data_IF_249393036023
#
_entry.id   IF_249393036023
#
_cell.length_a   1.000
_cell.length_b   1.000
_cell.length_c   1.000
_cell.angle_alpha   90.00
_cell.angle_beta   90.00
_cell.angle_gamma   90.00
#
_symmetry.space_group_name_H-M   'P 1'
#
loop_
_entity.id
_entity.type
_entity.pdbx_description
1 polymer ?
#
# COMPACT_ATOMS: atom_id res chain seq x y z
N UNK A 1 -34.15 32.95 -32.33
CA UNK A 1 -34.06 31.56 -32.52
C UNK A 1 -32.93 31.62 -31.25
N UNK A 2 -33.84 30.74 -29.96
CA UNK A 2 -33.69 30.32 -28.39
C UNK A 2 -32.34 29.20 -28.63
N UNK A 3 -31.29 29.73 -28.19
CA UNK A 3 -30.13 28.66 -27.57
C UNK A 3 -30.20 28.41 -26.29
N UNK A 4 -30.59 27.08 -26.15
CA UNK A 4 -30.85 26.72 -25.06
C UNK A 4 -29.48 25.87 -24.49
N UNK A 5 -29.16 27.10 -23.53
CA UNK A 5 -27.99 26.41 -22.66
C UNK A 5 -28.27 25.12 -21.90
N UNK A 6 -27.69 23.43 -22.15
CA UNK A 6 -27.64 22.78 -21.33
C UNK A 6 -27.38 22.56 -20.45
N UNK A 7 -27.73 22.66 -19.18
CA UNK A 7 -26.77 22.84 -17.97
C UNK A 7 -26.70 21.54 -17.46
N UNK A 8 -25.00 20.81 -18.10
CA UNK A 8 -24.70 19.21 -17.66
C UNK A 8 -25.04 19.91 -16.06
N UNK A 9 -25.85 18.72 -15.63
CA UNK A 9 -25.91 18.57 -13.93
C UNK A 9 -24.38 17.71 -13.46
N UNK A 10 -23.65 18.92 -12.81
CA UNK A 10 -22.70 17.83 -12.37
C UNK A 10 -23.31 16.98 -11.55
N UNK A 11 -22.76 15.67 -11.44
CA UNK A 11 -23.12 14.35 -10.81
C UNK A 11 -22.39 14.35 -9.93
N UNK A 12 -23.04 15.17 -8.76
CA UNK A 12 -22.28 14.93 -7.15
C UNK A 12 -21.91 13.49 -6.78
N UNK A 13 -20.62 13.25 -6.93
CA UNK A 13 -20.06 11.92 -6.71
C UNK A 13 -19.63 12.27 -4.99
N UNK A 14 -20.19 11.51 -3.95
CA UNK A 14 -20.02 11.12 -2.88
C UNK A 14 -18.47 10.89 -2.74
N UNK A 15 -18.08 11.70 -1.29
CA UNK A 15 -16.48 11.15 -1.47
C UNK A 15 -16.30 9.51 -0.54
N UNK A 16 -15.40 9.01 -0.98
CA UNK A 16 -14.91 7.57 -0.54
C UNK A 16 -15.18 7.50 0.71
N UNK A 17 -14.84 8.57 1.49
CA UNK A 17 -14.53 8.36 3.02
C UNK A 17 -16.21 8.87 3.78
N UNK A 18 -16.83 9.47 2.69
CA UNK A 18 -18.25 10.18 3.64
C UNK A 18 -19.10 8.81 4.52
N UNK A 19 -19.45 7.70 4.21
CA UNK A 19 -20.07 6.75 4.64
C UNK A 19 -19.17 5.70 4.96
N UNK A 20 -19.21 4.84 6.18
CA UNK A 20 -18.53 3.43 5.69
C UNK A 20 -18.49 2.36 4.96
N UNK A 21 -19.67 2.54 4.52
CA UNK A 21 -19.99 1.61 3.10
C UNK A 21 -19.16 2.19 2.03
N UNK A 22 -19.04 3.19 1.79
CA UNK A 22 -17.82 3.87 0.51
C UNK A 22 -16.58 3.36 0.95
N UNK A 23 -16.38 3.52 2.74
CA UNK A 23 -14.67 3.32 3.33
C UNK A 23 -14.58 1.67 3.01
N UNK A 24 -15.52 0.85 3.30
CA UNK A 24 -15.26 -1.12 3.37
C UNK A 24 -14.80 -1.02 1.68
N UNK A 25 -15.62 -0.39 0.48
CA UNK A 25 -15.07 -0.65 -0.63
C UNK A 25 -14.02 -0.26 -0.64
N UNK A 26 -14.02 1.17 -0.59
CA UNK A 26 -12.49 1.71 -1.01
C UNK A 26 -11.51 0.17 -0.25
N UNK A 27 -11.60 0.13 0.92
CA UNK A 27 -10.08 -0.59 1.03
C UNK A 27 -10.57 -1.89 0.71
N UNK A 28 -11.19 -2.56 0.35
CA UNK A 28 -11.45 -3.75 -1.08
C UNK A 28 -10.79 -3.54 -2.11
N UNK A 29 -10.39 -1.85 -3.27
CA UNK A 29 -10.50 -1.67 -3.89
C UNK A 29 -8.94 -2.16 -4.15
N UNK A 30 -8.33 -0.97 -2.94
CA UNK A 30 -6.85 -0.89 -2.23
C UNK A 30 -6.24 -2.03 -2.61
N UNK A 31 -6.85 -3.19 -1.36
CA UNK A 31 -6.93 -4.61 -1.26
C UNK A 31 -6.55 -5.43 -2.30
N UNK A 32 -7.26 -5.03 -3.27
CA UNK A 32 -6.84 -6.28 -4.74
C UNK A 32 -5.73 -5.63 -5.56
N UNK A 33 -5.97 -4.10 -5.45
CA UNK A 33 -4.93 -3.60 -6.28
C UNK A 33 -3.59 -3.96 -6.01
N UNK A 34 -3.12 -3.73 -4.51
CA UNK A 34 -1.67 -4.41 -3.78
C UNK A 34 -1.70 -5.68 -4.10
N UNK A 35 -2.80 -6.66 -3.49
CA UNK A 35 -2.31 -8.28 -3.63
C UNK A 35 -2.55 -8.76 -5.17
N UNK A 36 -2.59 -7.96 -6.17
CA UNK A 36 -2.24 -8.16 -7.47
C UNK A 36 -0.68 -7.75 -8.07
N UNK A 37 -0.21 -7.25 -7.08
CA UNK A 37 0.82 -6.71 -7.01
C UNK A 37 2.09 -8.13 -6.46
N UNK A 38 1.47 -8.33 -4.86
CA UNK A 38 1.93 -9.18 -4.13
C UNK A 38 2.34 -10.66 -5.08
N UNK A 39 0.81 -10.85 -5.30
CA UNK A 39 0.70 -12.20 -5.72
C UNK A 39 1.98 -12.47 -7.13
N UNK A 40 2.73 -11.15 -7.93
CA UNK A 40 3.46 -11.69 -8.80
C UNK A 40 5.08 -11.70 -8.09
N UNK A 41 5.34 -11.79 -7.04
CA UNK A 41 6.42 -11.73 -5.84
C UNK A 41 6.35 -13.39 -5.67
N UNK A 42 7.43 -13.98 -5.51
CA UNK A 42 7.46 -15.64 -5.41
C UNK A 42 7.55 -15.44 -3.67
N UNK A 43 7.59 -16.56 -3.08
CA UNK A 43 8.26 -16.71 -2.00
C UNK A 43 9.85 -17.38 -1.50
N UNK A 44 10.48 -16.95 -0.72
CA UNK A 44 11.69 -17.72 -0.86
C UNK A 44 11.63 -18.70 -0.35
N UNK A 45 12.33 -20.02 -0.74
CA UNK A 45 12.55 -21.36 -0.15
C UNK A 45 13.21 -21.11 1.21
N UNK A 46 13.18 -22.01 1.97
CA UNK A 46 14.56 -22.40 2.90
C UNK A 46 15.36 -22.00 3.33
N UNK A 47 16.03 -22.49 1.74
CA UNK A 47 17.15 -22.62 1.55
C UNK A 47 17.53 -20.81 1.19
N UNK A 48 16.65 -20.11 0.60
CA UNK A 48 17.37 -18.80 -0.21
C UNK A 48 16.86 -17.96 1.36
N UNK A 49 15.91 -18.22 2.30
CA UNK A 49 15.61 -17.59 3.60
C UNK A 49 16.76 -17.91 4.47
N UNK A 50 17.36 -19.03 4.96
CA UNK A 50 18.48 -19.07 5.35
C UNK A 50 19.65 -18.19 4.95
N UNK A 51 20.06 -18.51 3.49
CA UNK A 51 21.37 -17.99 3.15
C UNK A 51 21.08 -16.24 3.26
N UNK A 52 20.31 -15.76 3.09
CA UNK A 52 19.58 -14.20 3.43
C UNK A 52 20.02 -13.83 4.42
N UNK A 53 19.44 -14.47 5.62
CA UNK A 53 19.50 -14.38 6.91
C UNK A 53 20.99 -14.55 7.65
N UNK A 54 21.56 -15.13 6.86
CA UNK A 54 23.24 -15.06 7.55
C UNK A 54 24.34 -14.44 6.70
N UNK A 55 23.48 -14.00 5.32
CA UNK A 55 24.27 -12.90 5.07
C UNK A 55 23.89 -11.54 5.66
N UNK A 56 22.67 -11.24 6.40
CA UNK A 56 22.03 -10.13 7.17
C UNK A 56 22.68 -9.67 8.78
N UNK A 57 22.92 -11.40 8.90
CA UNK A 57 23.19 -11.67 10.46
C UNK A 57 25.17 -10.60 10.33
N UNK A 58 25.13 -9.30 11.24
CA UNK A 58 25.91 -8.89 11.70
C UNK A 58 25.61 -8.96 12.96
N UNK A 59 26.89 -9.97 13.47
CA UNK A 59 26.74 -10.02 14.87
C UNK A 59 27.36 -8.82 15.49
N UNK A 60 27.70 -7.93 15.16
CA UNK A 60 28.51 -6.66 15.88
C UNK A 60 27.94 -5.22 14.99
N UNK A 61 26.90 -5.13 14.30
CA UNK A 61 26.39 -4.02 13.37
C UNK A 61 26.89 -3.58 12.87
N UNK A 62 28.11 -4.28 11.76
CA UNK A 62 28.85 -4.04 10.98
C UNK A 62 28.40 -4.20 9.55
N UNK A 63 28.26 -2.81 8.68
CA UNK A 63 27.90 -3.31 7.16
C UNK A 63 28.98 -3.79 6.78
N UNK A 64 29.12 -5.04 5.93
CA UNK A 64 30.12 -5.80 5.45
C UNK A 64 29.69 -6.13 4.10
N UNK A 65 30.67 -6.09 3.05
CA UNK A 65 30.50 -6.95 1.78
C UNK A 65 29.46 -7.71 1.05
N UNK A 66 29.32 -8.55 1.97
CA UNK A 66 28.52 -9.48 2.45
C UNK A 66 27.17 -8.82 2.38
N UNK A 67 27.21 -7.98 3.82
CA UNK A 67 25.53 -7.94 3.73
C UNK A 67 25.18 -6.85 2.84
N UNK A 68 26.29 -5.93 1.93
CA UNK A 68 25.76 -4.93 0.87
C UNK A 68 25.27 -5.86 -0.30
N UNK A 69 25.58 -7.32 -0.74
CA UNK A 69 25.27 -7.84 -1.60
C UNK A 69 24.45 -8.66 -1.33
N UNK A 70 23.82 -8.77 -0.22
CA UNK A 70 22.57 -9.60 0.52
C UNK A 70 21.50 -8.29 0.35
N UNK A 71 22.00 -6.84 0.19
CA UNK A 71 20.89 -6.45 0.46
C UNK A 71 20.45 -5.68 -1.05
N UNK A 72 21.20 -5.83 -1.66
CA UNK A 72 21.20 -5.87 -3.32
C UNK A 72 20.62 -7.15 -4.26
N UNK A 73 20.30 -7.93 -3.55
CA UNK A 73 20.00 -9.59 -4.20
C UNK A 73 18.84 -9.63 -4.59
N UNK A 74 18.19 -10.34 -5.16
CA UNK A 74 16.62 -10.75 -5.63
C UNK A 74 16.00 -11.02 -4.23
N UNK A 75 16.39 -11.93 -3.36
CA UNK A 75 16.24 -12.84 -2.22
C UNK A 75 15.41 -11.45 -0.97
N UNK A 76 16.44 -10.63 -1.15
CA UNK A 76 16.57 -9.19 0.42
C UNK A 76 14.93 -8.43 -0.61
N UNK A 77 15.22 -8.55 -1.75
CA UNK A 77 13.71 -7.45 -2.40
C UNK A 77 12.39 -8.20 -2.22
N UNK A 78 12.33 -9.60 -2.56
CA UNK A 78 11.23 -10.57 -2.58
C UNK A 78 10.79 -10.45 -0.89
N UNK A 79 12.17 -10.81 0.25
CA UNK A 79 11.51 -10.62 1.70
C UNK A 79 11.28 -9.33 2.13
N UNK A 80 11.81 -8.32 1.38
CA UNK A 80 11.37 -6.54 2.14
C UNK A 80 9.76 -6.55 1.37
N UNK A 81 9.67 -6.58 0.12
CA UNK A 81 8.20 -7.08 -0.49
C UNK A 81 7.14 -7.14 0.14
N UNK A 82 7.54 -8.79 0.47
CA UNK A 82 6.83 -9.82 1.02
C UNK A 82 6.19 -9.22 2.49
N UNK A 83 7.03 -8.78 3.64
CA UNK A 83 6.73 -8.28 4.91
C UNK A 83 6.19 -6.75 4.72
N UNK A 84 6.72 -5.98 3.79
CA UNK A 84 5.92 -4.62 3.87
C UNK A 84 4.39 -4.79 2.86
N UNK A 85 4.26 -5.75 1.89
CA UNK A 85 2.75 -5.83 1.71
C UNK A 85 1.68 -6.16 2.80
N UNK A 86 2.44 -6.90 3.63
CA UNK A 86 1.97 -8.10 4.88
C UNK A 86 1.48 -7.42 5.93
N UNK A 87 2.05 -5.98 6.05
CA UNK A 87 1.85 -4.94 6.78
C UNK A 87 0.59 -3.94 6.26
N UNK A 88 0.08 -4.35 5.23
CA UNK A 88 -0.96 -3.01 4.33
C UNK A 88 -1.79 -3.88 3.99
N UNK A 89 -1.82 -5.04 3.73
CA UNK A 89 -2.99 -6.47 3.12
C UNK A 89 -3.76 -6.83 4.24
N UNK A 90 -3.03 -7.12 5.57
CA UNK A 90 -3.79 -7.31 6.64
C UNK A 90 -4.59 -6.63 7.26
N UNK A 91 -4.77 -4.99 7.32
CA UNK A 91 -5.36 -4.14 7.84
C UNK A 91 -6.70 -3.95 7.03
N UNK A 92 -6.21 -3.91 5.16
CA UNK A 92 -6.92 -3.55 4.46
C UNK A 92 -8.30 -4.60 4.48
N UNK A 93 -7.62 -5.88 4.26
CA UNK A 93 -8.49 -6.73 4.16
C UNK A 93 -9.46 -6.96 5.62
N UNK A 94 -9.04 -6.28 6.93
CA UNK A 94 -9.70 -6.32 7.82
C UNK A 94 -10.97 -5.25 7.79
N UNK A 95 -10.30 -3.90 6.90
CA UNK A 95 -11.44 -2.69 6.97
C UNK A 95 -12.17 -2.83 6.00
N UNK A 96 -12.18 -4.02 5.10
CA UNK A 96 -13.04 -4.48 3.81
C UNK A 96 -13.84 -5.54 4.37
N UNK A 97 -14.01 -6.33 5.26
CA UNK A 97 -14.64 -7.45 6.01
C UNK A 97 -15.11 -7.48 7.30
N UNK A 98 -14.79 -6.57 7.77
CA UNK A 98 -14.92 -6.90 9.44
C UNK A 98 -15.87 -5.63 10.02
N UNK A 99 -16.92 -6.07 10.85
CA UNK A 99 -17.69 -4.83 11.16
C UNK A 99 -16.78 -4.48 12.86
N UNK A 100 -16.08 -3.55 12.65
CA UNK A 100 -15.29 -2.94 13.89
C UNK A 100 -15.78 -1.54 14.38
N UNK A 101 -15.94 -0.99 15.60
CA UNK A 101 -16.12 0.51 15.85
C UNK A 101 -15.37 1.51 15.77
N UNK A 102 -16.03 2.51 15.12
CA UNK A 102 -15.50 3.66 14.08
C UNK A 102 -14.09 4.45 14.68
N UNK A 103 -13.88 4.13 15.76
CA UNK A 103 -12.34 4.04 16.66
C UNK A 103 -11.18 3.26 16.24
N UNK A 104 -11.36 1.92 15.72
CA UNK A 104 -10.81 1.21 15.31
C UNK A 104 -10.34 1.10 13.76
N UNK A 105 -11.63 1.21 13.32
CA UNK A 105 -11.80 1.85 11.81
C UNK A 105 -10.67 2.54 11.50
N UNK A 106 -10.67 3.46 12.37
CA UNK A 106 -9.95 5.00 12.07
C UNK A 106 -8.35 5.02 12.09
N UNK A 107 -8.04 4.04 13.30
CA UNK A 107 -6.74 3.47 13.44
C UNK A 107 -6.21 2.52 12.52
N UNK A 108 -6.86 2.04 12.27
CA UNK A 108 -6.48 0.85 10.71
C UNK A 108 -6.11 1.38 9.90
N UNK A 109 -6.81 2.58 8.98
CA UNK A 109 -7.19 3.43 8.06
C UNK A 109 -5.86 4.22 8.24
N UNK A 110 -5.59 5.00 9.56
CA UNK A 110 -4.46 5.80 10.01
C UNK A 110 -2.90 4.50 9.82
N UNK A 111 -2.69 3.13 10.00
CA UNK A 111 -1.94 2.55 10.32
C UNK A 111 -2.11 1.96 8.54
N UNK A 112 -2.90 1.98 7.69
CA UNK A 112 -2.51 1.71 6.58
C UNK A 112 -1.48 3.06 6.04
N UNK A 113 -2.09 4.34 5.95
CA UNK A 113 -1.32 5.38 5.37
C UNK A 113 -0.19 5.90 6.07
N UNK A 114 -0.07 5.20 7.20
CA UNK A 114 1.91 4.86 8.21
C UNK A 114 2.49 4.23 6.78
N UNK A 115 1.94 3.41 6.61
CA UNK A 115 2.80 2.08 6.09
C UNK A 115 2.88 1.93 4.35
N UNK A 116 2.30 2.93 3.70
CA UNK A 116 1.47 2.98 2.34
C UNK A 116 3.06 3.82 1.83
N UNK A 117 3.39 5.09 2.59
CA UNK A 117 4.89 5.44 1.68
C UNK A 117 6.15 5.16 2.16
N UNK A 118 6.04 3.62 3.09
CA UNK A 118 7.49 3.44 3.46
C UNK A 118 8.12 3.14 1.63
N UNK A 119 8.99 3.49 1.71
CA UNK A 119 10.34 3.57 0.61
C UNK A 119 10.95 2.69 0.77
N UNK A 120 11.02 1.62 1.55
CA UNK A 120 12.11 0.43 1.59
C UNK A 120 11.21 -0.92 0.75
N UNK A 121 9.13 -0.43 1.38
CA UNK A 121 8.65 -1.28 0.05
C UNK A 121 8.51 -1.10 -1.49
N UNK A 122 8.63 0.03 -1.82
CA UNK A 122 8.88 0.23 -3.46
C UNK A 122 9.61 0.38 -3.89
N UNK A 123 10.72 0.74 -3.19
CA UNK A 123 12.82 -0.12 -3.71
C UNK A 123 12.68 -1.18 -3.95
N UNK A 124 11.80 -2.27 -2.97
CA UNK A 124 12.06 -3.21 -3.21
C UNK A 124 11.45 -3.89 -4.65
N UNK A 125 10.19 -3.27 -4.88
CA UNK A 125 9.03 -3.60 -5.82
C UNK A 125 9.91 -2.97 -6.63
N UNK A 126 10.66 -1.81 -6.98
CA UNK A 126 10.94 -0.68 -8.26
C UNK A 126 12.33 -2.00 -8.78
N UNK A 127 13.02 -2.93 -8.03
CA UNK A 127 13.92 -4.17 -8.45
C UNK A 127 13.56 -5.10 -8.86
N UNK A 128 12.34 -5.65 -8.39
CA UNK A 128 11.70 -6.70 -8.65
C UNK A 128 11.03 -6.22 -10.38
N UNK A 129 10.58 -5.56 -10.54
CA UNK A 129 10.73 -4.77 -11.68
C UNK A 129 11.52 -4.99 -12.47
N UNK A 130 12.89 -4.32 -12.59
CA UNK A 130 14.25 -4.42 -12.75
C UNK A 130 14.10 -5.83 -13.83
N UNK A 131 13.79 -6.63 -12.37
CA UNK A 131 14.43 -8.39 -12.93
C UNK A 131 13.10 -8.86 -13.69
N UNK A 132 12.34 -8.47 -13.93
CA UNK A 132 10.74 -8.78 -14.79
C UNK A 132 10.13 -10.11 -13.86
N UNK A 133 10.24 -9.54 -12.73
CA UNK A 133 9.27 -10.91 -11.85
C UNK A 133 7.77 -10.17 -11.20
N UNK A 134 8.49 -9.14 -11.05
CA UNK A 134 6.53 -7.82 -11.27
C UNK A 134 6.37 -6.97 -12.77
N UNK A 135 5.55 -7.72 -12.99
CA UNK A 135 4.96 -6.89 -13.87
C UNK A 135 5.10 -5.01 -14.10
N UNK A 136 5.95 -4.04 -14.89
CA UNK A 136 6.16 -2.82 -14.72
C UNK A 136 4.66 -2.32 -14.73
N UNK A 137 3.71 -2.69 -15.48
CA UNK A 137 2.46 -2.36 -15.81
C UNK A 137 1.25 -2.16 -14.84
N UNK A 138 1.48 -3.86 -13.93
CA UNK A 138 1.11 -3.76 -12.56
C UNK A 138 1.22 -2.59 -11.26
N UNK A 139 2.97 -2.84 -11.14
CA UNK A 139 3.15 -1.42 -10.32
C UNK A 139 3.36 0.07 -11.14
N UNK A 140 2.73 0.06 -12.08
CA UNK A 140 2.41 1.86 -12.42
C UNK A 140 1.15 2.02 -12.72
N UNK A 141 0.25 0.93 -13.09
CA UNK A 141 -1.83 1.09 -12.73
C UNK A 141 -1.41 1.45 -11.49
N UNK A 142 -0.78 1.19 -10.41
CA UNK A 142 -0.80 1.52 -9.25
C UNK A 142 -0.31 2.43 -8.46
N UNK A 143 1.10 3.02 -9.58
CA UNK A 143 1.54 4.16 -9.21
C UNK A 143 3.02 4.31 -9.08
N UNK A 144 3.77 3.59 -10.02
CA UNK A 144 5.14 3.19 -9.59
C UNK A 144 6.11 4.08 -10.52
N UNK A 145 5.76 5.02 -11.37
CA UNK A 145 7.09 5.46 -11.60
C UNK A 145 7.07 6.78 -10.83
N UNK A 146 8.61 7.18 -10.88
CA UNK A 146 8.98 8.29 -10.20
C UNK A 146 9.10 8.50 -8.69
N UNK A 147 8.86 7.49 -7.95
CA UNK A 147 8.88 6.82 -6.75
C UNK A 147 8.22 7.11 -5.56
N UNK A 148 7.58 6.05 -5.12
CA UNK A 148 6.29 6.59 -3.66
C UNK A 148 5.39 7.99 -3.90
N UNK A 149 5.24 8.89 -4.67
CA UNK A 149 4.61 9.36 -4.64
C UNK A 149 3.09 9.10 -4.74
N UNK A 150 2.71 8.28 -5.83
CA UNK A 150 1.14 8.04 -5.34
C UNK A 150 0.98 7.37 -4.55
N UNK A 151 1.57 6.57 -4.09
CA UNK A 151 1.77 5.79 -2.42
C UNK A 151 1.43 6.87 -1.53
N UNK A 152 2.64 8.01 -0.96
CA UNK A 152 2.31 9.08 -0.44
C UNK A 152 0.55 9.78 -0.86
N UNK A 153 0.32 10.15 -2.05
CA UNK A 153 -0.64 10.35 -2.18
C UNK A 153 -2.06 10.23 -1.44
N UNK A 154 -2.07 9.04 -1.65
CA UNK A 154 -2.88 7.89 -1.43
C UNK A 154 -3.17 7.91 0.19
N UNK A 155 -2.05 7.86 0.58
CA UNK A 155 -2.43 7.88 2.44
C UNK A 155 -2.46 9.25 2.72
N UNK A 156 -1.78 10.30 2.14
CA UNK A 156 -2.38 11.46 2.08
C UNK A 156 -4.18 12.26 2.12
N UNK A 157 -4.88 10.82 0.85
CA UNK A 157 -6.04 11.14 0.65
C UNK A 157 -6.83 10.15 1.87
N UNK A 158 -6.51 9.08 2.48
CA UNK A 158 -6.69 8.56 3.49
C UNK A 158 -7.04 9.27 4.65
N UNK A 159 -5.49 9.85 5.35
CA UNK A 159 -5.47 10.83 6.07
C UNK A 159 -6.95 12.26 6.03
N UNK A 160 -6.80 12.57 4.35
CA UNK A 160 -8.30 13.77 4.60
C UNK A 160 -9.28 13.36 4.55
N UNK A 161 -9.42 12.29 4.39
CA UNK A 161 -11.06 11.81 3.66
C UNK A 161 -11.65 10.74 5.14
N UNK A 162 -10.41 10.26 5.59
CA UNK A 162 -10.93 9.30 7.24
C UNK A 162 -10.59 9.79 8.69
N UNK A 163 -9.03 9.85 8.67
CA UNK A 163 -8.32 10.27 9.87
C UNK A 163 -8.53 11.62 10.43
N UNK A 164 -8.44 12.88 10.02
CA UNK A 164 -8.40 14.31 9.73
C UNK A 164 -9.70 14.24 10.43
N UNK A 165 -11.13 14.30 9.77
CA UNK A 165 -12.36 14.37 9.50
C UNK A 165 -12.63 13.86 11.43
N UNK A 166 -12.28 12.39 11.41
CA UNK A 166 -12.73 11.86 13.03
C UNK A 166 -12.19 13.06 14.37
N UNK A 167 -11.14 13.10 13.80
CA UNK A 167 -10.14 14.24 14.55
C UNK A 167 -11.10 15.16 14.91
N UNK A 168 -11.38 15.68 13.98
CA UNK A 168 -12.67 17.25 13.97
C UNK A 168 -13.62 16.94 14.35
N UNK A 169 -14.20 15.70 14.64
CA UNK A 169 -15.96 15.05 15.28
C UNK A 169 -16.64 15.20 13.35
N UNK A 170 -16.38 15.35 12.16
CA UNK A 170 -16.82 15.57 11.40
C UNK A 170 -17.34 13.89 10.60
N UNK A 171 -16.58 13.22 11.34
CA UNK A 171 -16.75 11.53 10.16
C UNK A 171 -17.83 10.92 10.72
N UNK A 172 -17.99 10.73 9.73
CA UNK A 172 -19.84 9.87 9.75
C UNK A 172 -19.14 8.55 10.03
N UNK A 173 -20.01 7.87 10.93
CA UNK A 173 -19.30 6.29 11.63
C UNK A 173 -20.12 5.43 11.25
N UNK A 174 -21.48 6.09 10.71
CA UNK A 174 -22.84 5.39 10.44
C UNK A 174 -22.39 4.47 9.36
#
# INVERSE_FOLDING_TARGET
MLILFSAASAQYVEPWGATRALRMKEAGRLYNELSAIDKQVPYLSQAEQKWLDGELDSANGKITDRYIRATDSQEYAISTSKSGFALVLIPLNNLSSLKMACKDEVLMWAEVASRLPDSQLWQSVDHLVERKIVSKKSAEDFGHSFLAANATLRSQAILNAVVIPYLRGDLNCQ
#
